data_IF_624492224655
#
_entry.id   IF_624492224655
#
_cell.length_a   1.000
_cell.length_b   1.000
_cell.length_c   1.000
_cell.angle_alpha   90.00
_cell.angle_beta   90.00
_cell.angle_gamma   90.00
#
_symmetry.space_group_name_H-M   'P 1'
#
loop_
_entity.id
_entity.type
_entity.pdbx_description
1 polymer ?
#
# COMPACT_ATOMS: atom_id res chain seq x y z
N UNK A 1 0.34 -4.26 -8.86
CA UNK A 1 0.12 -3.91 -7.34
C UNK A 1 -0.39 -2.80 -7.42
N UNK A 2 -1.21 -2.83 -6.60
CA UNK A 2 -2.40 -1.81 -6.69
C UNK A 2 -2.46 -1.38 -5.20
N UNK A 3 -2.58 -0.26 -4.57
CA UNK A 3 -2.99 0.29 -3.29
C UNK A 3 -4.24 0.85 -3.31
N UNK A 4 -5.58 0.63 -1.94
CA UNK A 4 -7.11 0.80 -2.06
C UNK A 4 -6.64 1.34 -1.01
N UNK A 5 -7.51 2.20 -0.80
CA UNK A 5 -8.28 2.63 0.60
C UNK A 5 -8.75 1.73 1.73
N UNK A 6 -8.00 1.89 2.72
CA UNK A 6 -9.09 1.25 3.62
C UNK A 6 -10.77 1.38 4.06
N UNK A 7 -11.30 2.66 3.58
CA UNK A 7 -12.94 2.78 3.47
C UNK A 7 -13.80 2.24 2.36
N UNK A 8 -12.56 1.56 1.39
CA UNK A 8 -12.90 0.92 0.10
C UNK A 8 -13.83 2.04 -0.79
N UNK A 9 -13.69 2.86 -0.81
CA UNK A 9 -15.16 3.91 -1.44
C UNK A 9 -13.65 4.57 -2.77
N UNK A 10 -13.00 4.83 -2.61
CA UNK A 10 -11.60 5.83 -3.48
C UNK A 10 -11.50 4.35 -4.17
N UNK A 11 -10.68 4.77 -5.74
CA UNK A 11 -10.30 4.08 -6.83
C UNK A 11 -9.04 3.21 -6.10
N UNK A 12 -8.70 2.34 -7.23
CA UNK A 12 -7.08 1.64 -6.39
C UNK A 12 -6.16 2.43 -7.68
N UNK A 13 -4.79 2.71 -6.93
CA UNK A 13 -4.04 3.68 -7.43
C UNK A 13 -2.43 2.78 -7.88
N UNK A 14 -1.40 3.07 -8.12
CA UNK A 14 -0.22 3.07 -8.02
C UNK A 14 0.72 3.40 -6.46
N UNK A 15 1.28 2.59 -6.03
CA UNK A 15 1.86 3.05 -5.11
C UNK A 15 2.10 4.73 -4.87
N UNK A 16 2.85 5.06 -6.11
CA UNK A 16 3.74 6.58 -6.71
C UNK A 16 2.31 7.24 -6.22
N UNK A 17 1.04 7.16 -6.66
CA UNK A 17 0.15 7.80 -6.49
C UNK A 17 -0.55 8.32 -5.16
N UNK A 18 -0.53 6.89 -4.55
CA UNK A 18 -0.82 6.89 -3.04
C UNK A 18 0.06 7.62 -1.77
N UNK A 19 1.25 7.47 -2.23
CA UNK A 19 2.44 8.77 -1.83
C UNK A 19 2.34 9.81 -1.94
N UNK A 20 2.22 10.38 -3.27
CA UNK A 20 1.89 11.85 -3.60
C UNK A 20 0.56 12.28 -3.27
N UNK A 21 -0.47 11.47 -2.82
CA UNK A 21 -1.95 11.80 -2.17
C UNK A 21 -1.89 12.15 -0.93
N UNK A 22 -0.99 11.38 -0.66
CA UNK A 22 -1.21 10.95 1.04
C UNK A 22 -2.61 10.53 1.75
N UNK A 23 -3.57 10.92 2.07
CA UNK A 23 -4.73 10.59 2.31
C UNK A 23 -5.72 9.71 1.21
N UNK A 24 -6.15 9.29 1.24
CA UNK A 24 -7.13 9.06 0.18
C UNK A 24 -8.47 9.44 0.09
N UNK A 25 -9.06 10.08 -1.40
CA UNK A 25 -9.96 10.93 -1.31
C UNK A 25 -11.16 10.72 -0.32
N UNK A 26 -11.60 9.68 0.15
CA UNK A 26 -12.82 8.88 1.27
C UNK A 26 -12.24 9.47 2.33
N UNK A 27 -11.46 9.96 2.90
CA UNK A 27 -10.59 10.05 3.92
C UNK A 27 -10.01 8.70 4.85
N UNK A 28 -9.51 7.80 3.82
CA UNK A 28 -9.41 6.74 4.13
C UNK A 28 -7.67 6.27 3.76
N UNK A 29 -7.03 5.68 4.66
CA UNK A 29 -5.85 5.73 4.64
C UNK A 29 -5.18 4.78 3.15
N UNK A 30 -4.31 4.08 2.48
CA UNK A 30 -4.02 3.76 1.55
C UNK A 30 -3.51 2.43 2.04
N UNK A 31 -3.71 1.32 1.44
CA UNK A 31 -2.63 -0.02 2.02
C UNK A 31 -2.63 -0.68 0.45
N UNK A 32 -1.70 -1.93 0.74
CA UNK A 32 -1.30 -2.45 -0.82
C UNK A 32 -2.90 -3.33 -0.79
N UNK A 33 -3.55 -4.15 -2.02
CA UNK A 33 -4.42 -4.84 -2.08
C UNK A 33 -4.03 -6.37 -1.81
N UNK A 34 -2.84 -6.59 -1.76
CA UNK A 34 -2.18 -7.61 -1.39
C UNK A 34 -0.64 -7.17 -0.67
N UNK A 35 -0.76 -8.32 0.64
CA UNK A 35 1.14 -7.93 1.29
C UNK A 35 1.82 -9.28 0.38
N UNK A 36 2.41 -8.37 -0.37
CA UNK A 36 3.96 -9.23 -0.50
C UNK A 36 4.41 -10.59 0.71
N UNK A 37 4.22 -11.64 0.29
CA UNK A 37 4.64 -13.19 1.21
C UNK A 37 6.62 -12.84 1.12
N UNK A 38 6.15 -13.32 2.65
CA UNK A 38 8.18 -12.92 3.17
C UNK A 38 8.66 -14.85 3.43
N UNK A 39 8.28 -15.79 2.74
CA UNK A 39 8.29 -16.72 3.20
C UNK A 39 9.89 -17.16 3.06
N UNK A 40 10.64 -16.59 1.83
CA UNK A 40 11.95 -16.81 1.20
C UNK A 40 12.81 -15.37 1.05
N UNK A 41 12.61 -14.21 2.32
CA UNK A 41 13.67 -13.52 2.56
C UNK A 41 14.79 -13.81 3.69
N UNK A 42 15.93 -13.30 2.54
CA UNK A 42 17.27 -13.46 3.22
C UNK A 42 17.18 -12.21 4.32
N UNK A 43 16.89 -12.45 5.45
CA UNK A 43 17.17 -11.68 6.67
C UNK A 43 18.61 -11.82 6.51
N UNK A 44 19.24 -10.24 6.10
CA UNK A 44 20.51 -10.18 6.53
C UNK A 44 20.61 -9.12 8.14
N UNK A 45 20.92 -9.15 8.78
CA UNK A 45 20.94 -7.96 9.96
C UNK A 45 21.48 -7.33 9.36
N UNK A 46 20.53 -5.73 9.32
CA UNK A 46 21.07 -4.32 8.83
C UNK A 46 22.53 -4.22 10.59
N UNK A 47 23.84 -4.33 9.98
CA UNK A 47 24.95 -3.61 11.34
C UNK A 47 25.18 -2.25 11.18
#
# INVERSE_FOLDING_TARGET
MKFVSTRGKAPAVSASQAIMQGLAPDGGLYVPESFPSLENLAIHEIS
#
